data_IF_915842440369
#
_entry.id   IF_915842440369
#
_cell.length_a   1.000
_cell.length_b   1.000
_cell.length_c   1.000
_cell.angle_alpha   90.00
_cell.angle_beta   90.00
_cell.angle_gamma   90.00
#
_symmetry.space_group_name_H-M   'P 1'
#
loop_
_entity.id
_entity.type
_entity.pdbx_description
1 polymer ?
#
# COMPACT_ATOMS: atom_id res chain seq x y z
N UNK A 1 -2.48 7.36 -6.72
CA UNK A 1 -2.57 6.30 -7.07
C UNK A 1 -2.29 4.93 -6.03
N UNK A 2 -2.58 3.51 -6.22
CA UNK A 2 -1.84 2.60 -5.70
C UNK A 2 -1.78 1.14 -6.74
N UNK A 3 -0.52 0.80 -6.31
CA UNK A 3 0.03 -0.35 -7.75
C UNK A 3 0.25 -1.29 -6.72
N UNK A 4 0.19 -2.69 -6.26
CA UNK A 4 0.48 -3.70 -5.88
C UNK A 4 1.95 -4.56 -7.17
N UNK A 5 2.73 -4.91 -6.39
CA UNK A 5 3.38 -5.97 -7.12
C UNK A 5 4.14 -6.92 -6.24
N UNK A 6 4.81 -8.18 -6.84
CA UNK A 6 5.06 -9.25 -5.45
C UNK A 6 5.77 -8.86 -4.34
N UNK A 7 6.61 -7.58 -4.75
CA UNK A 7 7.59 -7.49 -3.78
C UNK A 7 7.52 -6.12 -2.79
N UNK A 8 6.52 -5.38 -3.51
CA UNK A 8 6.34 -3.67 -3.60
C UNK A 8 4.98 -3.52 -3.93
N UNK A 9 4.56 -2.62 -2.82
CA UNK A 9 3.15 -1.91 -2.76
C UNK A 9 3.94 -0.21 -3.06
N UNK A 10 3.49 0.31 -4.18
CA UNK A 10 3.82 1.51 -4.75
C UNK A 10 2.44 2.28 -4.06
N UNK A 11 2.75 3.73 -3.29
CA UNK A 11 1.79 4.30 -3.33
C UNK A 11 2.13 6.03 -3.48
N UNK A 12 1.26 6.04 -4.51
CA UNK A 12 1.52 7.94 -4.73
C UNK A 12 0.60 8.66 -3.87
N UNK A 13 1.33 9.71 -3.04
CA UNK A 13 0.90 10.40 -2.42
C UNK A 13 0.85 12.24 -2.68
N UNK A 14 -0.69 12.50 -2.50
CA UNK A 14 -0.92 14.15 -2.81
C UNK A 14 -1.20 14.62 -1.91
N UNK A 15 -0.52 15.29 -1.18
CA UNK A 15 -0.80 16.25 0.21
C UNK A 15 -1.54 17.22 0.03
N UNK A 16 -2.18 17.88 0.34
CA UNK A 16 -2.36 19.72 0.81
C UNK A 16 -1.97 20.47 1.45
N UNK A 17 -1.71 21.60 0.96
CA UNK A 17 -0.90 22.39 2.26
C UNK A 17 -1.72 23.07 3.16
N UNK A 18 -2.94 22.89 2.98
CA UNK A 18 -3.88 23.68 3.89
C UNK A 18 -3.96 22.49 5.26
N UNK A 19 -3.75 21.05 5.06
CA UNK A 19 -4.30 19.67 5.60
C UNK A 19 -2.69 19.13 6.16
N UNK A 20 -1.25 19.94 5.85
CA UNK A 20 -0.23 18.97 6.12
C UNK A 20 0.87 20.14 7.12
N UNK A 21 0.64 19.30 8.54
CA UNK A 21 1.75 19.34 9.73
C UNK A 21 2.57 18.44 8.86
N UNK A 22 3.78 18.43 8.35
CA UNK A 22 4.50 17.82 7.51
C UNK A 22 5.63 16.81 8.43
N UNK A 23 5.00 17.14 9.47
CA UNK A 23 5.64 16.04 10.75
C UNK A 23 5.00 15.48 11.45
N UNK A 24 3.36 15.06 10.56
CA UNK A 24 2.57 14.49 11.79
C UNK A 24 2.15 13.37 10.37
N UNK A 25 1.78 13.27 9.52
CA UNK A 25 1.10 12.28 8.46
C UNK A 25 1.87 10.93 8.49
N UNK A 26 0.72 9.92 8.85
CA UNK A 26 1.31 8.46 8.60
C UNK A 26 0.49 7.99 7.94
N UNK A 27 1.31 6.74 6.94
CA UNK A 27 0.23 5.79 6.26
C UNK A 27 0.09 4.46 7.16
N UNK A 28 -1.16 4.09 6.78
CA UNK A 28 -1.05 2.65 7.48
C UNK A 28 -1.20 1.65 6.56
N UNK A 29 -0.86 0.16 6.43
CA UNK A 29 -1.26 -0.70 5.97
C UNK A 29 -1.38 -1.98 6.89
N UNK A 30 -2.89 -2.20 6.53
CA UNK A 30 -3.18 -3.39 7.34
C UNK A 30 -3.19 -4.86 6.12
N UNK A 31 -2.83 -5.86 6.53
CA UNK A 31 -3.34 -6.96 6.13
C UNK A 31 -3.01 -8.12 6.89
N UNK A 32 -2.71 -9.46 5.99
CA UNK A 32 -2.85 -10.86 7.07
C UNK A 32 -1.40 -10.70 6.88
N UNK A 33 -0.32 -11.95 8.24
CA UNK A 33 1.28 -12.35 7.72
C UNK A 33 0.81 -13.61 7.19
N UNK A 34 1.82 -14.73 6.93
CA UNK A 34 2.14 -15.53 6.55
C UNK A 34 1.15 -16.70 6.88
N UNK A 35 1.15 -16.64 8.55
CA UNK A 35 0.44 -17.47 9.42
C UNK A 35 -1.12 -16.48 9.45
N UNK A 36 -1.44 -16.09 8.55
CA UNK A 36 -2.68 -15.71 8.70
C UNK A 36 -3.04 -14.48 9.43
N UNK A 37 -2.67 -14.08 10.64
CA UNK A 37 -3.11 -12.87 11.74
C UNK A 37 -2.53 -11.51 11.15
N UNK A 38 -3.92 -10.91 11.59
CA UNK A 38 -3.89 -9.65 11.44
C UNK A 38 -2.77 -9.12 11.52
N UNK A 39 -1.66 -7.99 10.55
CA UNK A 39 -0.28 -7.10 11.05
C UNK A 39 -1.04 -5.99 10.42
N UNK A 40 -0.98 -4.66 11.28
CA UNK A 40 -1.27 -3.36 10.68
C UNK A 40 0.03 -2.64 11.31
N UNK A 41 0.78 -2.28 10.02
CA UNK A 41 2.30 -1.32 9.87
C UNK A 41 1.60 0.03 9.90
N UNK A 42 2.33 0.81 10.04
CA UNK A 42 2.43 2.72 10.70
C UNK A 42 3.76 2.37 9.62
N UNK A 43 3.90 3.89 9.32
CA UNK A 43 4.37 4.53 8.59
C UNK A 43 4.96 6.55 8.67
N UNK A 44 5.57 7.34 9.07
CA UNK A 44 5.47 8.77 9.04
C UNK A 44 5.95 8.94 7.23
N UNK A 45 4.89 9.65 6.90
CA UNK A 45 5.25 9.94 5.70
C UNK A 45 6.53 11.33 5.73
N UNK A 46 7.46 10.92 5.45
CA UNK A 46 8.69 12.19 5.18
C UNK A 46 8.67 13.53 4.39
N UNK A 47 8.98 14.47 4.85
CA UNK A 47 8.90 15.50 4.06
C UNK A 47 9.89 15.74 2.67
N UNK A 48 11.01 14.97 2.48
CA UNK A 48 11.71 14.73 1.85
C UNK A 48 12.63 13.25 1.67
N UNK A 49 12.50 12.99 0.45
CA UNK A 49 13.50 11.40 0.02
C UNK A 49 14.34 10.74 1.26
N UNK A 50 13.74 9.97 1.53
CA UNK A 50 14.56 8.95 2.78
C UNK A 50 13.98 7.65 2.73
N UNK A 51 14.45 6.88 3.37
CA UNK A 51 14.05 5.51 4.06
C UNK A 51 13.12 5.76 5.30
N UNK A 52 12.23 4.89 5.81
CA UNK A 52 11.10 5.02 6.17
C UNK A 52 10.95 3.78 7.05
N UNK A 53 10.80 3.60 8.26
CA UNK A 53 10.42 2.98 9.10
C UNK A 53 9.27 2.06 9.26
N UNK A 54 9.01 0.81 8.64
CA UNK A 54 7.51 0.42 9.19
C UNK A 54 7.43 -0.39 10.62
N UNK A 55 6.95 0.40 11.24
CA UNK A 55 6.53 -0.44 12.35
C UNK A 55 5.21 -1.04 12.98
N UNK A 56 5.19 -2.68 13.51
CA UNK A 56 4.15 -3.06 14.00
C UNK A 56 3.28 -2.31 14.87
N UNK A 57 1.91 -1.77 14.78
CA UNK A 57 1.14 -0.89 15.14
C UNK A 57 0.72 -1.74 16.88
N UNK A 58 1.18 -3.16 16.98
CA UNK A 58 0.66 -3.41 18.14
C UNK A 58 1.97 -4.12 19.01
N UNK A 59 2.83 -4.22 18.34
CA UNK A 59 4.28 -4.43 19.28
C UNK A 59 5.42 -3.32 19.19
N UNK A 60 4.96 -2.60 18.46
CA UNK A 60 5.68 -0.88 18.03
C UNK A 60 7.05 -1.61 17.55
N UNK A 61 7.79 -3.24 17.20
CA UNK A 61 8.97 -3.37 16.39
C UNK A 61 9.07 -2.73 15.21
N UNK A 62 10.11 -2.70 14.59
CA UNK A 62 10.58 -2.39 13.28
C UNK A 62 10.30 -4.24 12.57
N UNK A 63 8.91 -3.44 11.18
CA UNK A 63 8.99 -5.17 10.47
C UNK A 63 9.98 -4.73 9.14
N UNK A 64 9.95 -3.66 8.37
CA UNK A 64 10.89 -3.01 7.44
C UNK A 64 11.08 -1.84 6.92
N UNK A 65 11.33 -2.03 6.14
CA UNK A 65 12.10 -0.22 5.95
C UNK A 65 11.48 0.13 4.22
N UNK A 66 10.63 1.13 4.43
CA UNK A 66 10.25 1.43 2.94
C UNK A 66 10.92 2.80 2.44
N UNK A 67 10.78 3.04 1.02
CA UNK A 67 11.28 4.17 0.44
C UNK A 67 10.50 5.20 0.06
N UNK A 68 11.24 6.34 0.69
CA UNK A 68 10.21 7.76 -0.02
C UNK A 68 10.96 8.68 -1.07
N UNK A 69 10.25 8.97 -2.20
CA UNK A 69 10.53 9.87 -3.04
C UNK A 69 9.40 10.83 -3.19
N UNK A 70 10.07 11.85 -3.65
CA UNK A 70 9.83 13.39 -3.83
C UNK A 70 9.63 14.44 -2.39
N UNK A 71 8.49 15.15 -2.49
CA UNK A 71 8.48 16.40 -1.46
C UNK A 71 7.43 15.99 -0.85
N UNK A 72 7.30 17.54 0.56
CA UNK A 72 6.17 17.68 1.82
C UNK A 72 5.07 17.34 0.81
N UNK A 73 4.85 17.56 -0.43
CA UNK A 73 2.79 17.91 -0.97
C UNK A 73 3.04 16.84 -1.82
N UNK A 74 3.78 15.93 -2.62
CA UNK A 74 3.45 15.10 -3.52
C UNK A 74 4.88 13.97 -3.70
N UNK A 75 4.58 13.45 -3.47
CA UNK A 75 5.64 11.68 -3.81
C UNK A 75 5.53 10.50 -3.92
N UNK A 76 6.01 9.10 -3.29
CA UNK A 76 5.73 7.85 -3.79
C UNK A 76 6.44 7.21 -2.94
N UNK A 77 5.31 6.19 -2.10
CA UNK A 77 6.18 5.53 -0.90
C UNK A 77 6.19 4.23 -1.89
N UNK A 78 7.41 3.41 -1.84
CA UNK A 78 7.54 2.61 -2.12
C UNK A 78 7.63 1.24 -0.54
N UNK A 79 6.85 0.76 -0.53
CA UNK A 79 6.50 -0.52 0.88
C UNK A 79 7.07 -1.92 0.35
N UNK A 80 7.90 -1.83 1.28
CA UNK A 80 8.41 -4.10 1.29
C UNK A 80 7.02 -4.37 1.76
N UNK A 81 6.65 -5.83 0.76
CA UNK A 81 5.17 -6.49 1.22
C UNK A 81 5.39 -7.78 1.44
N UNK A 82 7.04 -8.54 1.87
CA UNK A 82 7.34 -9.50 2.49
C UNK A 82 7.05 -9.86 3.61
N UNK A 83 6.45 -8.95 4.50
CA UNK A 83 5.91 -9.16 5.78
C UNK A 83 4.57 -9.20 5.95
N UNK A 84 4.16 -9.58 5.15
CA UNK A 84 2.25 -9.89 4.54
C UNK A 84 2.17 -10.49 3.79
N UNK A 85 1.08 -11.21 4.05
CA UNK A 85 0.56 -12.83 2.75
C UNK A 85 0.50 -12.19 1.44
N UNK A 86 1.05 -12.74 0.51
CA UNK A 86 1.15 -12.53 -0.86
C UNK A 86 -0.48 -12.97 -1.47
N UNK A 87 -1.32 -13.87 -0.56
CA UNK A 87 -2.59 -14.20 -1.13
C UNK A 87 -3.70 -13.22 -0.54
N UNK A 88 -3.29 -12.46 0.41
CA UNK A 88 -4.45 -11.38 0.79
C UNK A 88 -4.82 -10.28 0.38
N UNK A 89 -5.80 -9.92 0.47
CA UNK A 89 -5.94 -8.13 0.31
C UNK A 89 -4.96 -7.02 1.27
N UNK A 90 -4.48 -5.67 0.81
CA UNK A 90 -3.94 -5.04 1.39
C UNK A 90 -5.02 -3.59 1.66
N UNK A 91 -5.10 -3.14 2.85
CA UNK A 91 -6.38 -1.60 3.00
C UNK A 91 -4.32 -0.88 3.58
N UNK A 92 -5.14 0.39 2.64
CA UNK A 92 -3.70 1.57 2.83
C UNK A 92 -4.81 2.78 3.12
N UNK A 93 -4.47 3.27 4.62
CA UNK A 93 -4.70 4.45 4.48
C UNK A 93 -3.86 5.69 5.50
N UNK A 94 -4.20 6.61 4.90
CA UNK A 94 -3.52 7.86 4.74
C UNK A 94 -4.21 8.60 5.81
N UNK A 95 -3.51 8.92 6.99
CA UNK A 95 -3.89 9.61 8.27
C UNK A 95 -3.83 11.20 7.82
N UNK A 96 -4.49 12.07 7.44
CA UNK A 96 -4.88 13.07 7.46
C UNK A 96 -5.52 13.81 8.66
N UNK A 97 -5.29 14.26 9.74
CA UNK A 97 -5.80 14.93 10.60
C UNK A 97 -6.63 16.16 10.91
N UNK A 98 -6.97 16.28 9.80
CA UNK A 98 -8.40 16.95 9.98
C UNK A 98 -9.41 16.83 10.72
N UNK A 99 -10.01 17.48 11.75
CA UNK A 99 -10.90 17.49 12.06
C UNK A 99 -12.30 16.03 13.08
N UNK A 100 -12.70 16.01 11.76
CA UNK A 100 -13.45 14.72 11.26
C UNK A 100 -13.61 13.98 9.72
N UNK A 101 -13.18 12.92 10.10
CA UNK A 101 -13.02 11.65 9.40
C UNK A 101 -11.52 12.11 8.18
N UNK A 102 -10.80 11.16 8.01
CA UNK A 102 -9.69 11.25 6.60
C UNK A 102 -10.77 11.60 5.46
N UNK A 103 -10.28 12.10 4.60
CA UNK A 103 -11.80 12.08 3.27
C UNK A 103 -11.30 11.37 2.51
N UNK A 104 -10.45 10.25 2.35
CA UNK A 104 -10.03 9.26 2.06
C UNK A 104 -10.60 7.47 2.07
N UNK A 105 -10.78 7.70 3.41
CA UNK A 105 -10.73 6.00 3.72
C UNK A 105 -9.98 4.99 3.70
N UNK A 106 -10.27 3.54 4.28
CA UNK A 106 -9.18 2.94 3.71
C UNK A 106 -9.38 2.00 2.21
N UNK A 107 -8.34 2.12 1.54
CA UNK A 107 -8.27 1.76 0.04
C UNK A 107 -7.58 0.03 0.13
N UNK A 108 -8.74 -0.47 -0.68
CA UNK A 108 -8.53 -1.93 -0.87
C UNK A 108 -6.88 -2.00 -1.86
N UNK A 109 -6.56 -2.89 -2.04
CA UNK A 109 -5.30 -3.46 -2.66
C UNK A 109 -5.53 -4.69 -3.14
N UNK A 110 -6.08 -5.32 -4.08
CA UNK A 110 -6.71 -7.01 -4.16
C UNK A 110 -4.82 -7.63 -4.10
N UNK A 111 -5.30 -8.92 -3.58
CA UNK A 111 -3.61 -9.74 -3.67
C UNK A 111 -3.35 -9.96 -5.49
N UNK A 112 -1.71 -10.35 -5.34
CA UNK A 112 -1.16 -10.68 -6.64
C UNK A 112 -1.59 -11.66 -7.32
N UNK A 113 -1.98 -12.48 -6.89
CA UNK A 113 -2.68 -14.40 -7.20
C UNK A 113 -4.13 -13.50 -7.52
N UNK A 114 -5.22 -13.02 -7.19
CA UNK A 114 -5.92 -12.16 -7.93
C UNK A 114 -6.04 -11.90 -8.93
N UNK A 115 -5.29 -11.22 -9.89
CA UNK A 115 -4.53 -10.42 -10.44
C UNK A 115 -4.00 -11.53 -11.87
N UNK A 116 -3.58 -12.50 -11.29
CA UNK A 116 -2.86 -13.67 -12.18
C UNK A 116 -4.07 -14.59 -12.74
N UNK A 117 -4.84 -15.22 -11.73
CA UNK A 117 -5.81 -15.76 -12.02
C UNK A 117 -7.13 -14.74 -13.12
N UNK A 118 -6.95 -13.64 -13.05
CA UNK A 118 -8.04 -12.56 -13.76
C UNK A 118 -7.48 -12.76 -14.85
N UNK A 119 -6.00 -12.50 -15.67
CA UNK A 119 -5.29 -12.31 -16.63
C UNK A 119 -5.21 -13.96 -17.42
N UNK A 120 -4.86 -14.78 -16.56
CA UNK A 120 -5.21 -16.44 -17.39
C UNK A 120 -6.47 -16.42 -17.45
N UNK A 121 -7.31 -15.91 -16.63
CA UNK A 121 -8.87 -16.00 -17.79
C UNK A 121 -9.06 -14.97 -18.56
N UNK A 122 -8.74 -14.30 -18.92
CA UNK A 122 -8.36 -13.65 -20.21
C UNK A 122 -7.64 -13.99 -21.57
N UNK A 123 -6.64 -14.31 -21.43
CA UNK A 123 -5.90 -15.24 -22.27
C UNK A 123 -6.92 -16.51 -22.52
N UNK A 124 -7.48 -17.30 -21.94
CA UNK A 124 -7.96 -18.31 -21.97
C UNK A 124 -9.23 -18.10 -23.18
N UNK A 125 -10.05 -16.99 -22.54
CA UNK A 125 -11.36 -16.52 -23.28
C UNK A 125 -10.57 -15.99 -25.09
N UNK A 126 -9.96 -15.63 -25.33
CA UNK A 126 -9.17 -15.21 -26.46
C UNK A 126 -8.14 -16.39 -27.22
N UNK A 127 -8.26 -17.22 -26.72
CA UNK A 127 -7.70 -18.05 -27.21
C UNK A 127 -8.71 -19.43 -28.07
N UNK A 128 -9.40 -19.57 -26.85
CA UNK A 128 -10.57 -19.88 -27.51
C UNK A 128 -11.35 -19.40 -28.29
N UNK A 129 -11.46 -18.44 -28.48
CA UNK A 129 -12.07 -17.66 -29.86
C UNK A 129 -11.47 -17.47 -31.02
N UNK A 130 -9.86 -18.02 -30.94
CA UNK A 130 -9.09 -17.97 -32.11
C UNK A 130 -9.19 -19.04 -32.53
N UNK A 131 -9.58 -20.16 -31.80
CA UNK A 131 -9.57 -21.41 -32.06
C UNK A 131 -10.71 -22.18 -32.64
N UNK A 132 -12.03 -21.08 -32.71
CA UNK A 132 -13.27 -21.37 -33.19
C UNK A 132 -13.13 -20.72 -34.95
N UNK A 133 -12.39 -20.18 -35.43
CA UNK A 133 -12.82 -19.96 -36.61
C UNK A 133 -11.83 -20.73 -37.95
#
# INVERSE_FOLDING_TARGET
SISRESDWLHVELRLSAKAVRPAESALFVLGHDEAGALRCARMRVPARPSRVEMLDCTTLERIAVARYRGSAFAGELAIPVDSFSSGDALFVKLDRRSWFFDEAGWLEVPSTRFEEIAASKHNMADARQVAAR
#
